data_IF_546866846187
#
_entry.id   IF_546866846187
#
_cell.length_a   1.000
_cell.length_b   1.000
_cell.length_c   1.000
_cell.angle_alpha   90.00
_cell.angle_beta   90.00
_cell.angle_gamma   90.00
#
_symmetry.space_group_name_H-M   'P 1'
#
loop_
_entity.id
_entity.type
_entity.pdbx_description
1 polymer ?
#
# COMPACT_ATOMS: atom_id res chain seq x y z
N UNK A 1 14.37 17.46 -16.65
CA UNK A 1 13.68 16.39 -17.18
C UNK A 1 12.20 16.56 -16.02
N UNK A 2 11.49 17.42 -16.50
CA UNK A 2 10.17 17.75 -16.43
C UNK A 2 9.40 17.95 -17.38
N UNK A 3 8.27 18.30 -17.30
CA UNK A 3 7.06 18.12 -18.40
C UNK A 3 6.75 16.82 -19.15
N UNK A 4 6.99 15.72 -18.40
CA UNK A 4 7.19 14.73 -19.78
C UNK A 4 5.95 13.66 -19.51
N UNK A 5 5.06 13.97 -19.03
CA UNK A 5 4.15 13.05 -19.00
C UNK A 5 3.27 12.47 -19.84
N UNK A 6 3.28 13.44 -20.99
CA UNK A 6 2.65 12.74 -21.87
C UNK A 6 3.83 12.00 -22.73
N UNK A 7 4.92 11.22 -22.09
CA UNK A 7 5.66 10.38 -22.67
C UNK A 7 5.42 9.44 -22.40
N UNK A 8 4.94 9.12 -21.31
CA UNK A 8 4.46 7.73 -20.20
C UNK A 8 2.98 6.96 -20.84
N UNK A 9 3.54 5.82 -21.12
CA UNK A 9 1.83 5.13 -21.25
C UNK A 9 1.51 4.72 -20.60
N UNK A 10 0.18 5.50 -20.21
CA UNK A 10 -0.49 5.19 -18.68
C UNK A 10 -1.17 4.01 -17.84
N UNK A 11 -1.40 3.35 -19.07
CA UNK A 11 -2.05 2.24 -19.08
C UNK A 11 -1.37 1.54 -19.06
N UNK A 12 0.32 0.99 -19.91
CA UNK A 12 1.05 0.11 -19.28
C UNK A 12 1.69 0.37 -18.30
N UNK A 13 1.55 1.40 -17.41
CA UNK A 13 2.12 1.53 -16.21
C UNK A 13 1.54 1.14 -15.32
N UNK A 14 0.01 1.29 -15.61
CA UNK A 14 -1.45 0.47 -14.80
C UNK A 14 -1.13 -1.29 -14.67
N UNK A 15 -0.31 -1.68 -16.12
CA UNK A 15 -0.69 -3.02 -16.43
C UNK A 15 0.62 -3.52 -15.42
N UNK A 16 1.34 -2.91 -15.63
CA UNK A 16 2.92 -3.39 -14.92
C UNK A 16 2.41 -3.21 -13.33
N UNK A 17 1.97 -2.15 -12.42
CA UNK A 17 1.91 -2.19 -10.89
C UNK A 17 0.74 -3.44 -10.86
N UNK A 18 0.10 -3.52 -11.72
CA UNK A 18 -1.28 -4.81 -11.14
C UNK A 18 -0.12 -5.82 -11.38
N UNK A 19 0.44 -5.92 -12.40
CA UNK A 19 1.45 -7.34 -12.21
C UNK A 19 2.05 -7.76 -11.32
N UNK A 20 2.51 -6.81 -10.39
CA UNK A 20 3.38 -6.69 -9.22
C UNK A 20 2.55 -7.17 -7.85
N UNK A 21 1.20 -7.07 -8.04
CA UNK A 21 0.08 -7.51 -7.03
C UNK A 21 0.53 -9.12 -6.88
N UNK A 22 0.94 -9.28 -5.75
CA UNK A 22 0.49 -10.95 -5.28
C UNK A 22 -0.60 -11.58 -5.08
N UNK A 23 -1.38 -12.66 -5.79
CA UNK A 23 -2.44 -13.31 -6.31
C UNK A 23 -3.42 -13.66 -4.46
N UNK A 24 -2.21 -14.05 -4.11
CA UNK A 24 -2.29 -14.56 -2.78
C UNK A 24 -3.07 -13.87 -1.39
N UNK A 25 -1.94 -13.09 -1.49
CA UNK A 25 -1.90 -11.91 0.03
C UNK A 25 -2.74 -10.99 0.10
N UNK A 26 -2.50 -10.46 -1.42
CA UNK A 26 -2.68 -8.78 -1.78
C UNK A 26 -1.57 -7.58 -1.94
N UNK A 27 -0.27 -8.17 -1.25
CA UNK A 27 0.83 -7.83 -1.13
C UNK A 27 1.24 -7.38 -2.67
N UNK A 28 1.89 -6.14 -2.70
CA UNK A 28 2.94 -5.73 -3.72
C UNK A 28 4.36 -6.16 -3.36
N UNK A 29 5.15 -6.55 -5.22
CA UNK A 29 6.29 -6.98 -4.84
C UNK A 29 7.01 -5.77 -5.79
N UNK A 30 7.91 -5.46 -4.57
CA UNK A 30 8.91 -3.87 -5.34
C UNK A 30 9.47 -4.19 -6.76
N UNK A 31 9.57 -5.00 -7.13
CA UNK A 31 10.01 -5.52 -8.73
C UNK A 31 9.62 -6.87 -8.66
N UNK A 32 10.50 -7.41 -9.99
CA UNK A 32 10.42 -9.01 -10.52
C UNK A 32 11.61 -10.14 -9.45
N UNK A 33 12.26 -9.39 -8.50
CA UNK A 33 12.77 -9.62 -7.46
C UNK A 33 11.87 -10.27 -6.17
N UNK A 34 10.71 -10.07 -6.22
CA UNK A 34 9.87 -10.75 -5.28
C UNK A 34 10.21 -10.22 -3.63
N UNK A 35 10.74 -9.30 -3.44
CA UNK A 35 10.90 -8.39 -2.07
C UNK A 35 9.39 -8.17 -1.86
N UNK A 36 8.52 -8.34 -1.00
CA UNK A 36 7.44 -7.53 -0.09
C UNK A 36 7.82 -6.72 1.13
N UNK A 37 7.11 -5.98 1.43
CA UNK A 37 6.47 -4.88 2.50
C UNK A 37 6.08 -3.92 2.13
N UNK A 38 4.93 -3.18 2.73
CA UNK A 38 3.84 -2.26 2.90
C UNK A 38 4.53 -0.90 2.13
N UNK A 39 5.63 -0.53 2.16
CA UNK A 39 6.00 0.71 1.03
C UNK A 39 6.01 0.22 -0.50
N UNK A 40 5.96 -0.86 -1.00
CA UNK A 40 5.65 -1.46 -2.55
C UNK A 40 4.13 -1.30 -2.80
N UNK A 41 3.71 -1.61 -1.58
CA UNK A 41 1.79 -1.65 -1.57
C UNK A 41 1.61 0.32 -1.39
N UNK A 42 1.80 0.91 -0.32
CA UNK A 42 1.47 2.40 -0.43
C UNK A 42 1.68 2.77 -1.82
N UNK A 43 3.18 2.63 -3.00
CA UNK A 43 4.03 2.93 -3.93
C UNK A 43 2.91 2.49 -5.11
N UNK A 44 2.30 1.23 -4.79
CA UNK A 44 1.57 1.32 -6.19
C UNK A 44 0.06 1.40 -6.15
N UNK A 45 -0.59 1.73 -5.07
CA UNK A 45 -1.68 2.20 -4.43
C UNK A 45 -1.84 3.49 -5.15
N UNK A 46 -0.83 4.39 -4.27
CA UNK A 46 -0.70 6.03 -4.67
C UNK A 46 -0.79 5.88 -6.26
N UNK A 47 0.07 5.69 -6.90
CA UNK A 47 0.33 5.55 -8.34
C UNK A 47 -1.38 5.20 -8.79
N UNK A 48 -1.09 4.05 -8.49
CA UNK A 48 -2.65 3.79 -9.27
C UNK A 48 -3.73 4.36 -9.15
N UNK A 49 -3.96 5.26 -7.73
CA UNK A 49 -4.80 6.16 -7.13
C UNK A 49 -4.69 7.46 -8.06
N UNK A 50 -3.34 8.01 -8.18
CA UNK A 50 -2.99 9.37 -9.04
C UNK A 50 -3.77 8.93 -10.65
N UNK A 51 -2.92 7.43 -11.33
CA UNK A 51 -3.45 7.81 -12.71
C UNK A 51 -5.02 7.02 -12.66
N UNK A 52 -5.53 7.47 -11.93
CA UNK A 52 -7.43 6.86 -11.77
C UNK A 52 -7.24 4.98 -12.63
N UNK A 53 -6.60 4.35 -11.42
CA UNK A 53 -6.31 2.85 -12.33
C UNK A 53 -6.33 1.97 -11.33
N UNK A 54 -6.83 2.10 -10.21
CA UNK A 54 -7.24 1.15 -9.25
C UNK A 54 -7.96 -0.16 -9.60
N UNK A 55 -9.02 -0.03 -10.54
CA UNK A 55 -10.01 -1.21 -11.11
C UNK A 55 -8.97 -2.11 -11.94
N UNK A 56 -7.55 -1.82 -11.81
CA UNK A 56 -6.51 -2.82 -12.57
C UNK A 56 -6.03 -4.19 -11.68
N UNK A 57 -6.43 -3.62 -9.56
CA UNK A 57 -6.20 -4.74 -8.84
C UNK A 57 -7.59 -4.96 -8.05
N UNK A 58 -6.57 -6.06 -7.38
CA UNK A 58 -7.83 -6.86 -6.30
C UNK A 58 -7.86 -5.33 -5.08
N UNK A 59 -8.47 -4.50 -4.95
CA UNK A 59 -8.38 -3.30 -3.92
C UNK A 59 -8.80 -3.61 -2.31
N UNK A 60 -9.91 -4.91 -2.46
CA UNK A 60 -9.41 -5.73 -1.45
C UNK A 60 -8.76 -6.66 -0.24
N UNK A 61 -7.80 -7.40 -1.42
CA UNK A 61 -6.87 -8.05 -0.72
C UNK A 61 -5.95 -6.74 -0.66
N UNK A 62 -5.52 -5.92 -1.43
CA UNK A 62 -4.41 -5.21 -0.92
C UNK A 62 -4.87 -4.44 0.44
N UNK A 63 -6.15 -3.98 0.95
CA UNK A 63 -6.76 -3.66 2.35
C UNK A 63 -6.08 -4.44 2.98
N UNK A 64 -6.50 -5.79 2.71
CA UNK A 64 -6.19 -6.60 3.83
C UNK A 64 -5.38 -6.92 4.09
N UNK A 65 -4.09 -6.75 3.19
CA UNK A 65 -2.83 -7.03 3.50
C UNK A 65 -2.32 -6.44 4.73
N UNK A 66 -2.28 -4.66 4.35
CA UNK A 66 -2.27 -3.29 5.33
C UNK A 66 -3.01 -3.58 6.43
N UNK A 67 -3.83 -4.50 6.60
CA UNK A 67 -4.39 -4.30 7.54
C UNK A 67 -3.70 -5.61 8.42
N UNK A 68 -3.30 -6.53 8.20
CA UNK A 68 -2.72 -7.55 8.59
C UNK A 68 -1.55 -6.94 9.12
N UNK A 69 -0.73 -6.15 8.54
CA UNK A 69 0.56 -5.65 9.09
C UNK A 69 0.20 -4.55 10.59
N UNK A 70 -0.96 -4.29 11.18
CA UNK A 70 -1.28 -3.95 12.46
C UNK A 70 -1.14 -4.87 13.78
N UNK A 71 -0.75 -4.61 14.49
CA UNK A 71 -0.25 -5.31 16.01
C UNK A 71 -0.91 -4.88 16.76
N UNK A 72 -0.15 -5.16 17.93
CA UNK A 72 -1.42 -5.21 19.51
C UNK A 72 -1.09 -4.12 19.71
N UNK A 73 0.16 -3.51 19.81
CA UNK A 73 -0.16 -1.75 19.86
C UNK A 73 -0.47 -1.20 19.19
N UNK A 74 -1.34 -1.39 18.44
CA UNK A 74 -2.43 -0.38 17.32
C UNK A 74 -1.35 -0.01 15.94
N UNK A 75 -0.16 -0.11 16.13
CA UNK A 75 0.93 0.26 15.20
C UNK A 75 0.94 -0.74 13.92
N UNK A 76 1.66 -0.21 13.17
CA UNK A 76 1.99 -1.26 11.74
C UNK A 76 3.55 -1.32 11.45
N UNK A 77 3.59 -2.76 11.04
CA UNK A 77 4.93 -3.34 10.35
C UNK A 77 4.95 -3.00 8.94
N UNK A 78 6.17 -3.61 8.74
CA UNK A 78 6.38 -4.09 7.05
C UNK A 78 5.66 -4.84 6.35
N UNK A 79 5.21 -5.92 7.17
CA UNK A 79 5.11 -7.21 6.83
C UNK A 79 3.93 -7.83 8.26
N UNK A 80 3.30 -8.38 7.94
CA UNK A 80 2.70 -9.05 8.90
C UNK A 80 3.68 -9.62 10.12
N UNK A 81 3.21 -9.28 11.65
CA UNK A 81 3.88 -9.74 12.40
C UNK A 81 5.28 -9.28 12.43
N UNK A 82 5.96 -8.26 11.60
CA UNK A 82 6.74 -7.51 11.66
C UNK A 82 6.95 -6.40 13.04
N UNK A 83 8.04 -5.99 13.22
CA UNK A 83 7.69 -4.79 14.05
C UNK A 83 7.46 -3.70 13.76
N UNK A 84 6.45 -2.66 14.69
CA UNK A 84 5.86 -1.81 14.10
C UNK A 84 6.81 -0.71 14.04
N UNK A 85 6.78 -0.17 12.99
CA UNK A 85 7.69 1.28 12.70
C UNK A 85 6.38 2.30 12.15
N UNK A 86 7.63 3.41 12.05
CA UNK A 86 6.77 4.52 12.17
C UNK A 86 6.59 5.20 10.41
N UNK A 87 7.96 4.29 9.48
CA UNK A 87 7.70 4.37 8.21
C UNK A 87 6.57 3.64 7.28
N UNK A 88 6.46 2.21 8.13
CA UNK A 88 5.16 1.61 7.99
C UNK A 88 3.66 1.94 8.41
N UNK A 89 3.81 2.44 9.40
CA UNK A 89 2.71 3.28 9.80
C UNK A 89 1.99 4.35 8.71
N UNK A 90 3.12 4.92 8.06
CA UNK A 90 2.96 5.85 7.28
C UNK A 90 2.58 5.26 6.35
N UNK A 91 3.07 4.14 5.50
CA UNK A 91 2.61 3.68 4.51
C UNK A 91 1.38 2.81 4.03
N UNK A 92 0.79 1.97 5.55
CA UNK A 92 -0.44 1.15 5.80
C UNK A 92 -1.48 2.58 5.67
N UNK A 93 -1.56 3.41 6.84
CA UNK A 93 -2.74 4.33 7.29
C UNK A 93 -2.59 5.19 5.89
N UNK A 94 -1.64 5.53 5.38
CA UNK A 94 -2.04 6.23 3.64
C UNK A 94 -2.25 5.34 2.63
N UNK A 95 -1.94 4.36 2.61
CA UNK A 95 -2.89 3.35 1.56
C UNK A 95 -4.07 3.41 1.71
N UNK A 96 -4.46 2.65 3.16
CA UNK A 96 -5.89 2.22 3.79
C UNK A 96 -6.52 3.81 3.70
N UNK A 97 -6.37 4.84 3.56
CA UNK A 97 -6.33 6.08 2.92
C UNK A 97 -7.27 6.34 1.75
N UNK A 98 -5.99 6.04 0.76
CA UNK A 98 -6.43 6.06 -0.64
C UNK A 98 -7.25 5.13 -1.18
N UNK A 99 -7.43 3.93 -0.32
CA UNK A 99 -8.46 2.83 -0.22
C UNK A 99 -9.99 3.34 -0.03
N UNK A 100 -9.82 4.42 0.86
CA UNK A 100 -11.20 4.43 1.61
C UNK A 100 -11.21 3.47 2.81
N UNK A 101 -10.29 3.46 3.47
CA UNK A 101 -10.55 2.14 4.73
C UNK A 101 -9.97 2.72 5.48
N UNK A 102 -9.89 4.00 6.06
CA UNK A 102 -9.08 4.47 6.92
C UNK A 102 -9.49 4.61 8.15
N UNK A 103 -11.33 4.51 8.18
CA UNK A 103 -11.99 3.91 9.47
C UNK A 103 -12.00 2.67 10.23
N UNK A 104 -11.43 1.63 9.54
CA UNK A 104 -10.73 0.22 9.84
C UNK A 104 -9.60 0.78 11.21
N UNK A 105 -8.97 1.61 11.18
CA UNK A 105 -7.66 1.46 12.22
C UNK A 105 -8.13 2.18 13.59
N UNK A 106 -7.88 1.67 14.67
CA UNK A 106 -8.28 2.31 15.84
C UNK A 106 -7.16 3.31 15.97
N UNK A 107 -7.77 4.67 15.74
CA UNK A 107 -7.41 5.93 15.83
C UNK A 107 -6.65 6.16 17.37
N UNK A 108 -7.29 5.70 18.24
CA UNK A 108 -6.78 6.18 19.60
C UNK A 108 -5.83 5.68 19.62
N UNK A 109 -5.83 3.75 19.36
CA UNK A 109 -4.30 3.21 20.09
C UNK A 109 -3.66 4.00 18.96
N UNK A 110 -3.39 4.14 18.15
CA UNK A 110 -2.42 4.11 16.94
C UNK A 110 -1.89 5.88 16.92
N UNK A 111 -2.47 6.62 17.62
CA UNK A 111 -2.14 7.92 18.08
C UNK A 111 -1.95 7.67 19.50
N UNK A 112 -2.12 7.05 20.38
CA UNK A 112 -0.70 6.42 21.79
C UNK A 112 0.36 6.69 21.54
N UNK A 113 0.39 5.59 19.89
CA UNK A 113 2.02 5.15 19.90
C UNK A 113 2.52 6.22 19.40
N UNK A 114 2.03 6.59 18.35
CA UNK A 114 2.75 8.17 17.96
C UNK A 114 2.62 9.60 18.70
N UNK A 115 2.76 9.16 20.24
CA UNK A 115 3.30 10.56 20.65
C UNK A 115 4.56 10.21 21.29
#
# INVERSE_FOLDING_TARGET
MFDSLDKVDLDKLGDYMASLQNREDGSFFGDHGGEVDARFSYCAISALKLLNKLDKIDVVKARDFLLKCQNVDGAFGGMPGAESHAAYVFCCVGGLKMLGDIDLIDRDKLGLWLQ
#
